data_IF_142506172574
#
_entry.id   IF_142506172574
#
_cell.length_a   1.000
_cell.length_b   1.000
_cell.length_c   1.000
_cell.angle_alpha   90.00
_cell.angle_beta   90.00
_cell.angle_gamma   90.00
#
_symmetry.space_group_name_H-M   'P 1'
#
loop_
_entity.id
_entity.type
_entity.pdbx_description
1 polymer ?
#
# COMPACT_ATOMS: atom_id res chain seq x y z
N UNK A 1 4.44 -20.54 16.72
CA UNK A 1 3.75 -20.34 16.10
C UNK A 1 3.21 -19.28 15.72
N UNK A 2 3.45 -18.77 14.57
CA UNK A 2 2.63 -17.49 14.08
C UNK A 2 1.16 -17.34 14.04
N UNK A 3 0.82 -16.66 15.10
CA UNK A 3 -0.78 -16.89 14.96
C UNK A 3 -0.74 -15.63 13.96
N UNK A 4 -1.69 -15.88 12.60
CA UNK A 4 -1.67 -14.94 11.50
C UNK A 4 -2.55 -13.96 12.05
N UNK A 5 -2.75 -13.24 12.23
CA UNK A 5 -3.61 -11.93 12.74
C UNK A 5 -3.25 -10.74 11.24
N UNK A 6 -4.74 -11.20 10.54
CA UNK A 6 -5.03 -10.05 9.61
C UNK A 6 -4.98 -8.67 10.17
N UNK A 7 -3.87 -8.12 9.49
CA UNK A 7 -4.04 -6.43 9.75
C UNK A 7 -5.09 -5.67 9.59
N UNK A 8 -5.63 -5.17 10.14
CA UNK A 8 -6.86 -4.10 9.83
C UNK A 8 -6.33 -3.35 8.74
N UNK A 9 -7.29 -2.73 8.05
CA UNK A 9 -6.85 -1.61 6.98
C UNK A 9 -6.02 -0.34 7.29
N UNK A 10 -6.62 0.32 8.66
CA UNK A 10 -5.56 1.11 9.18
C UNK A 10 -3.84 0.72 9.64
N UNK A 11 -3.78 -0.64 9.96
CA UNK A 11 -2.77 -1.25 10.34
C UNK A 11 -1.70 -1.49 8.93
N UNK A 12 -2.46 -1.45 7.71
CA UNK A 12 -2.03 -1.89 6.29
C UNK A 12 -1.45 -0.60 6.11
N UNK A 13 -2.63 0.82 6.03
CA UNK A 13 -2.14 2.14 5.63
C UNK A 13 -1.07 2.64 6.40
N UNK A 14 -0.36 2.45 7.49
CA UNK A 14 0.20 2.97 9.00
C UNK A 14 1.87 2.34 8.07
N UNK A 15 1.38 0.93 8.25
CA UNK A 15 2.81 0.62 7.84
C UNK A 15 2.92 0.74 5.88
N UNK A 16 1.90 1.28 4.87
CA UNK A 16 2.68 1.57 3.75
C UNK A 16 3.06 2.89 3.95
N UNK A 17 2.56 3.54 4.78
CA UNK A 17 3.23 5.13 4.90
C UNK A 17 4.67 5.32 5.51
N UNK A 18 4.79 4.44 6.50
CA UNK A 18 6.09 4.26 6.91
C UNK A 18 6.79 3.39 5.62
N UNK A 19 6.82 2.57 5.02
CA UNK A 19 7.68 2.31 3.96
C UNK A 19 8.01 3.26 2.52
N UNK A 20 6.71 3.53 2.46
CA UNK A 20 6.54 5.14 1.59
C UNK A 20 8.07 5.98 1.81
N UNK A 21 7.78 6.23 2.99
CA UNK A 21 8.70 7.25 3.86
C UNK A 21 10.45 7.24 4.00
N UNK A 22 10.70 5.95 4.16
CA UNK A 22 11.73 5.43 4.21
C UNK A 22 12.51 5.58 2.49
N UNK A 23 11.62 5.57 1.42
CA UNK A 23 11.79 5.73 0.32
C UNK A 23 11.61 7.39 -0.31
N UNK A 24 11.42 7.77 0.55
CA UNK A 24 11.40 9.50 0.36
C UNK A 24 10.38 9.82 0.23
N UNK A 25 9.21 9.22 0.24
CA UNK A 25 7.69 9.68 -0.94
C UNK A 25 6.99 9.55 -0.02
N UNK A 26 6.39 10.83 0.40
CA UNK A 26 5.55 11.08 0.85
C UNK A 26 3.97 11.27 -0.14
N UNK A 27 3.22 10.76 0.61
CA UNK A 27 1.36 10.99 0.01
C UNK A 27 0.74 11.16 0.87
N UNK A 28 0.80 12.38 1.41
CA UNK A 28 -0.30 13.27 2.40
C UNK A 28 -1.59 12.51 2.25
N UNK A 29 -2.45 12.03 1.18
CA UNK A 29 -3.72 11.87 0.63
C UNK A 29 -3.76 10.03 1.11
N UNK A 30 -2.81 9.66 1.15
CA UNK A 30 -2.92 8.03 1.67
C UNK A 30 -3.71 7.53 2.67
N UNK A 31 -5.03 7.20 2.93
CA UNK A 31 -6.25 6.86 3.82
C UNK A 31 -6.34 5.64 3.51
N UNK A 32 -7.75 5.49 4.11
CA UNK A 32 -8.83 4.02 4.44
C UNK A 32 -9.49 5.50 3.50
N UNK A 33 -10.26 4.39 2.15
CA UNK A 33 -11.66 5.04 1.99
C UNK A 33 -12.70 5.14 3.05
N UNK A 34 -13.25 6.93 2.90
CA UNK A 34 -14.41 6.94 3.83
C UNK A 34 -15.54 6.56 3.70
N UNK A 35 -15.99 5.52 2.40
CA UNK A 35 -16.98 4.90 1.91
C UNK A 35 -17.23 3.65 2.54
N UNK A 36 -15.98 2.79 1.80
CA UNK A 36 -15.74 1.36 2.26
C UNK A 36 -15.51 0.95 3.81
N UNK A 37 -14.48 2.31 4.36
CA UNK A 37 -14.26 2.08 6.19
C UNK A 37 -15.20 2.57 6.61
N UNK A 38 -16.64 2.97 6.25
CA UNK A 38 -17.77 3.27 7.10
C UNK A 38 -18.80 2.05 6.59
N UNK A 39 -18.91 1.11 5.87
CA UNK A 39 -19.07 0.07 5.69
C UNK A 39 -19.16 -1.23 6.66
N UNK A 40 -20.13 -2.39 6.86
CA UNK A 40 -19.54 -3.47 7.23
C UNK A 40 -18.85 -4.34 6.07
N UNK A 41 -18.22 -3.63 5.28
CA UNK A 41 -17.71 -4.50 4.52
C UNK A 41 -16.22 -4.87 4.70
N UNK A 42 -15.90 -6.52 4.41
CA UNK A 42 -14.82 -6.95 4.68
C UNK A 42 -13.08 -6.42 4.55
N UNK A 43 -13.75 -5.62 3.27
CA UNK A 43 -12.40 -5.45 2.55
C UNK A 43 -12.60 -3.92 2.64
N UNK A 44 -11.96 -2.94 3.62
CA UNK A 44 -11.95 -1.59 3.22
C UNK A 44 -10.84 -0.93 2.17
N UNK A 45 -11.68 -0.51 1.23
CA UNK A 45 -9.99 0.19 0.51
C UNK A 45 -9.46 0.99 0.86
N UNK A 46 -7.61 1.44 0.15
CA UNK A 46 -6.84 2.02 0.51
C UNK A 46 -6.81 3.23 -0.18
N UNK A 47 -7.58 4.28 -0.49
CA UNK A 47 -6.84 5.64 -1.07
C UNK A 47 -5.16 5.71 -1.11
N UNK A 48 -5.21 5.41 -1.87
CA UNK A 48 -3.40 6.19 -2.19
C UNK A 48 -3.14 7.69 -2.67
N UNK A 49 -3.87 7.98 -3.34
CA UNK A 49 -3.69 9.75 -3.80
C UNK A 49 -2.89 9.88 -4.81
N UNK A 50 -2.71 11.61 -5.05
CA UNK A 50 -1.48 11.92 -5.86
C UNK A 50 -0.67 11.66 -5.53
N UNK A 51 0.65 11.46 -6.41
CA UNK A 51 1.99 11.42 -6.31
C UNK A 51 2.72 12.23 -7.52
N UNK A 52 3.60 12.56 -7.22
CA UNK A 52 4.67 13.78 -8.17
C UNK A 52 5.06 12.65 -9.36
N UNK A 53 5.48 12.66 -10.55
CA UNK A 53 6.34 11.67 -11.87
C UNK A 53 7.10 11.02 -11.22
N UNK A 54 7.69 11.82 -10.32
CA UNK A 54 9.13 10.87 -9.95
C UNK A 54 8.93 10.01 -9.14
N UNK A 55 8.15 10.35 -8.27
CA UNK A 55 7.72 8.91 -6.95
C UNK A 55 6.92 7.87 -8.32
N UNK A 56 5.99 8.32 -9.32
CA UNK A 56 5.20 7.47 -9.81
C UNK A 56 6.53 6.56 -10.97
N UNK A 57 7.44 7.12 -11.35
CA UNK A 57 8.15 6.59 -12.56
C UNK A 57 9.02 5.42 -11.27
N UNK A 58 9.52 5.69 -10.16
CA UNK A 58 9.96 5.03 -8.97
C UNK A 58 9.12 4.17 -8.22
N UNK A 59 8.07 4.25 -8.82
CA UNK A 59 7.12 2.83 -8.46
C UNK A 59 6.95 1.99 -8.68
N UNK A 60 6.75 2.59 -10.25
CA UNK A 60 6.65 1.42 -11.79
C UNK A 60 7.66 0.66 -11.66
N UNK A 61 8.90 1.43 -11.89
CA UNK A 61 10.06 0.83 -11.78
C UNK A 61 9.88 -0.62 -10.66
N UNK A 62 9.79 0.01 -9.30
CA UNK A 62 10.22 -1.53 -8.30
C UNK A 62 8.91 -2.63 -8.59
N UNK A 63 7.76 -2.31 -9.25
CA UNK A 63 6.61 -2.96 -9.62
C UNK A 63 6.68 -3.78 -10.76
N UNK A 64 7.69 -3.45 -11.71
CA UNK A 64 7.70 -3.75 -13.09
C UNK A 64 8.97 -5.07 -12.66
N UNK A 65 10.12 -4.63 -11.76
CA UNK A 65 10.97 -5.11 -11.14
C UNK A 65 10.76 -6.55 -10.35
N UNK A 66 9.22 -6.42 -9.72
CA UNK A 66 8.57 -7.68 -9.31
C UNK A 66 8.37 -8.41 -10.24
N UNK A 67 7.17 -7.94 -11.33
CA UNK A 67 6.76 -8.61 -12.07
C UNK A 67 7.01 -9.90 -12.81
N UNK A 68 8.92 -9.02 -13.18
CA UNK A 68 9.63 -9.94 -14.06
C UNK A 68 10.30 -11.01 -13.23
N UNK A 69 10.72 -10.79 -12.01
CA UNK A 69 11.14 -11.72 -10.50
C UNK A 69 9.96 -12.42 -10.13
N UNK A 70 8.74 -12.42 -10.49
CA UNK A 70 7.77 -13.11 -10.01
C UNK A 70 7.51 -14.57 -10.12
N UNK A 71 8.18 -15.16 -11.08
CA UNK A 71 8.08 -16.54 -11.43
C UNK A 71 9.31 -17.72 -10.12
N UNK A 72 9.36 -16.85 -9.39
CA UNK A 72 9.95 -17.60 -8.30
C UNK A 72 9.56 -17.50 -6.83
N UNK A 73 8.18 -18.38 -6.66
CA UNK A 73 7.99 -18.66 -4.90
C UNK A 73 6.64 -18.66 -4.69
N UNK A 74 5.96 -19.39 -4.40
CA UNK A 74 4.21 -19.87 -4.41
C UNK A 74 3.95 -19.07 -2.69
#
# INVERSE_FOLDING_TARGET
MSNGRLLTTDEVVARLRAALKEVGVALPSLGVDPVTGASDEPFALVVLGRCNVRTATRLAAVLEGVAAGGDEGA
#
